data_IF_563534860141
#
_entry.id   IF_563534860141
#
_cell.length_a   1.000
_cell.length_b   1.000
_cell.length_c   1.000
_cell.angle_alpha   90.00
_cell.angle_beta   90.00
_cell.angle_gamma   90.00
#
_symmetry.space_group_name_H-M   'P 1'
#
loop_
_entity.id
_entity.type
_entity.pdbx_description
1 polymer ?
#
# COMPACT_ATOMS: atom_id res chain seq x y z
N UNK A 1 -15.17 -10.35 -23.37
CA UNK A 1 -14.39 -9.52 -23.47
C UNK A 1 -14.90 -7.54 -22.31
N UNK A 2 -14.15 -8.36 -21.10
CA UNK A 2 -14.36 -7.13 -20.01
C UNK A 2 -14.41 -5.73 -20.29
N UNK A 3 -15.47 -4.71 -20.99
CA UNK A 3 -15.14 -3.52 -21.11
C UNK A 3 -14.42 -2.80 -19.91
N UNK A 4 -13.23 -2.00 -20.13
CA UNK A 4 -12.98 -1.48 -18.91
C UNK A 4 -13.53 -0.11 -18.37
N UNK A 5 -13.93 -0.08 -17.27
CA UNK A 5 -14.14 1.23 -16.70
C UNK A 5 -13.28 2.08 -16.69
N UNK A 6 -13.38 3.46 -16.99
CA UNK A 6 -12.27 4.69 -16.58
C UNK A 6 -11.54 4.33 -15.43
N UNK A 7 -10.49 4.35 -15.24
CA UNK A 7 -9.45 4.24 -14.09
C UNK A 7 -9.41 5.92 -13.64
N UNK A 8 -9.89 5.76 -12.18
CA UNK A 8 -10.25 7.18 -11.73
C UNK A 8 -9.29 7.49 -11.04
N UNK A 9 -8.80 9.13 -10.74
CA UNK A 9 -7.52 9.50 -10.71
C UNK A 9 -7.25 9.42 -9.14
N UNK A 10 -6.81 9.45 -8.33
CA UNK A 10 -6.08 9.20 -6.81
C UNK A 10 -5.24 10.11 -6.26
N UNK A 11 -5.89 10.71 -4.88
CA UNK A 11 -5.52 11.83 -4.12
C UNK A 11 -4.25 10.91 -3.58
N UNK A 12 -2.66 11.45 -3.66
CA UNK A 12 -1.39 11.30 -2.80
C UNK A 12 -1.67 11.72 -1.89
N UNK A 13 -2.15 12.93 -1.35
CA UNK A 13 -2.04 13.11 -0.07
C UNK A 13 -2.96 12.44 0.78
N UNK A 14 -3.95 11.95 0.24
CA UNK A 14 -4.94 11.46 1.55
C UNK A 14 -3.95 9.89 2.05
N UNK A 15 -3.70 9.59 0.97
CA UNK A 15 -2.96 8.20 1.55
C UNK A 15 -1.76 8.15 2.29
N UNK A 16 -0.60 8.97 1.69
CA UNK A 16 0.27 9.80 2.96
C UNK A 16 -0.48 10.19 4.11
N UNK A 17 -1.78 10.96 4.35
CA UNK A 17 -1.92 11.09 5.32
C UNK A 17 -2.31 10.08 6.12
N UNK A 18 -3.38 9.30 5.80
CA UNK A 18 -3.92 8.20 6.44
C UNK A 18 -2.08 7.26 7.17
N UNK A 19 -1.49 6.77 6.30
CA UNK A 19 -0.56 6.14 6.35
C UNK A 19 0.21 6.67 7.42
N UNK A 20 0.90 7.91 7.39
CA UNK A 20 1.81 8.64 8.18
C UNK A 20 0.86 9.28 9.54
N UNK A 21 -0.01 9.39 9.38
CA UNK A 21 -0.74 9.79 10.47
C UNK A 21 -1.45 8.75 11.61
N UNK A 22 -1.46 7.54 10.94
CA UNK A 22 -1.53 6.23 11.88
C UNK A 22 -0.51 5.67 12.15
N UNK A 23 0.46 5.40 11.28
CA UNK A 23 1.91 4.71 11.80
C UNK A 23 2.37 5.80 12.77
N UNK A 24 2.30 6.86 12.96
CA UNK A 24 3.04 7.93 13.48
C UNK A 24 2.14 7.57 15.29
N UNK A 25 0.61 8.05 15.03
CA UNK A 25 -0.19 7.45 15.91
C UNK A 25 -0.33 6.38 16.85
N UNK A 26 -0.43 5.27 15.81
CA UNK A 26 -0.51 3.90 16.20
C UNK A 26 1.48 3.72 17.42
N UNK A 27 2.12 3.92 16.84
CA UNK A 27 3.12 3.92 17.12
C UNK A 27 3.54 4.73 18.59
N UNK A 28 3.29 5.62 18.48
CA UNK A 28 3.40 6.69 20.03
C UNK A 28 2.63 6.00 20.92
N UNK A 29 1.35 5.58 20.54
CA UNK A 29 0.22 4.75 21.58
C UNK A 29 0.91 3.37 21.86
N UNK A 30 1.43 2.70 20.75
CA UNK A 30 2.05 1.55 21.25
C UNK A 30 3.18 1.56 22.30
N UNK A 31 3.88 2.72 22.30
CA UNK A 31 5.32 3.09 23.44
C UNK A 31 4.47 3.27 24.79
N UNK A 32 3.48 4.85 24.58
CA UNK A 32 2.96 4.32 26.02
C UNK A 32 2.37 3.19 26.55
N UNK A 33 1.18 2.48 25.75
CA UNK A 33 0.93 1.08 25.89
C UNK A 33 1.99 0.20 27.14
N UNK A 34 3.26 0.27 26.10
CA UNK A 34 4.23 -1.18 26.56
C UNK A 34 4.74 -0.17 27.73
N UNK A 35 5.17 0.77 28.02
CA UNK A 35 5.50 1.52 28.99
C UNK A 35 4.64 1.44 30.33
N UNK A 36 3.17 1.65 29.89
CA UNK A 36 2.10 1.37 30.44
C UNK A 36 1.83 0.43 31.50
N UNK A 37 2.08 -0.74 30.59
CA UNK A 37 1.93 -1.94 31.11
C UNK A 37 3.01 -2.86 31.65
N UNK A 38 4.61 -2.54 31.40
CA UNK A 38 5.27 -3.51 31.93
C UNK A 38 6.05 -2.65 33.24
N UNK A 39 5.57 -1.08 33.38
CA UNK A 39 5.76 -0.60 34.08
C UNK A 39 4.73 -0.69 35.48
N UNK A 40 3.54 -0.81 35.37
CA UNK A 40 2.14 -1.11 36.15
C UNK A 40 2.26 -2.30 36.35
N UNK A 41 3.02 -3.29 35.68
CA UNK A 41 2.84 -4.97 36.30
C UNK A 41 4.09 -4.83 37.26
N UNK A 42 5.38 -4.34 36.89
CA UNK A 42 6.63 -4.30 37.91
C UNK A 42 5.76 -3.67 39.35
N UNK A 43 5.38 -2.38 38.51
CA UNK A 43 5.11 -1.82 40.36
C UNK A 43 4.24 -2.51 41.16
N UNK A 44 3.32 -3.36 40.12
CA UNK A 44 2.12 -4.29 41.06
C UNK A 44 2.96 -5.53 41.71
N UNK A 45 4.09 -5.83 41.41
CA UNK A 45 4.98 -6.83 41.63
C UNK A 45 5.85 -6.85 42.95
N UNK A 46 6.40 -5.48 42.64
CA UNK A 46 7.58 -4.69 43.63
C UNK A 46 7.26 -4.61 45.26
N UNK A 47 5.86 -4.24 45.12
CA UNK A 47 5.58 -4.54 46.70
C UNK A 47 5.59 -2.77 47.46
N UNK A 48 6.79 -2.24 46.56
CA UNK A 48 6.98 -0.93 46.93
C UNK A 48 5.87 0.38 46.76
N UNK A 49 4.71 0.12 45.93
CA UNK A 49 4.02 0.91 45.65
C UNK A 49 2.67 0.27 46.31
N UNK A 50 1.26 0.88 45.31
CA UNK A 50 0.19 0.04 45.68
C UNK A 50 -0.25 -0.57 44.86
N UNK A 51 -0.65 -1.94 45.11
CA UNK A 51 -0.74 -2.75 43.99
C UNK A 51 -1.86 -2.71 43.28
N UNK A 52 -3.23 -1.85 43.50
CA UNK A 52 -4.08 -1.96 43.00
C UNK A 52 -3.88 -0.70 41.63
N UNK A 53 -2.93 0.30 42.43
CA UNK A 53 -2.53 1.49 41.34
C UNK A 53 -1.63 0.70 40.60
N UNK A 54 -0.94 -0.25 40.55
CA UNK A 54 -0.10 -0.70 39.41
C UNK A 54 -0.72 -1.81 38.71
N UNK A 55 -1.93 -2.05 38.81
CA UNK A 55 -2.90 -3.01 38.45
C UNK A 55 -3.33 -2.24 37.47
N UNK A 56 -4.07 -0.76 38.29
CA UNK A 56 -4.78 0.19 37.20
C UNK A 56 -3.93 0.45 36.14
N UNK A 57 -2.70 0.71 36.60
CA UNK A 57 -2.13 1.63 35.21
C UNK A 57 -1.83 0.42 34.10
N UNK A 58 -1.25 -0.88 34.41
CA UNK A 58 -0.87 -1.85 33.40
C UNK A 58 -2.57 -2.31 32.39
N UNK A 59 -3.91 -2.09 33.35
CA UNK A 59 -4.87 -2.13 32.61
C UNK A 59 -5.28 -0.87 31.57
N UNK A 60 -4.93 0.42 32.34
CA UNK A 60 -5.29 1.59 31.14
C UNK A 60 -3.83 1.25 29.74
N UNK A 61 -2.84 0.77 30.34
CA UNK A 61 -2.18 0.39 28.99
C UNK A 61 -2.28 -0.87 28.29
N UNK A 62 -3.32 -1.94 28.21
CA UNK A 62 -3.98 -2.74 27.64
C UNK A 62 -4.91 -1.89 26.86
N UNK A 63 -5.67 -0.89 27.65
CA UNK A 63 -6.94 -0.46 26.34
C UNK A 63 -6.19 0.49 25.63
N UNK A 64 -4.90 1.47 25.94
CA UNK A 64 -4.35 2.12 24.97
C UNK A 64 -3.34 1.15 23.70
N UNK A 65 -3.38 -0.17 24.60
CA UNK A 65 -2.49 -1.21 23.36
C UNK A 65 -3.62 -1.31 21.98
N UNK A 66 -4.45 -1.64 22.63
CA UNK A 66 -6.10 -1.67 21.80
C UNK A 66 -6.13 -0.87 20.63
N UNK A 67 -6.20 0.37 21.52
CA UNK A 67 -6.14 1.61 20.31
C UNK A 67 -5.20 1.91 18.95
N UNK A 68 -4.57 1.70 19.84
CA UNK A 68 -2.81 1.73 19.18
C UNK A 68 -3.01 0.43 17.66
N UNK A 69 -3.15 -0.56 17.81
CA UNK A 69 -3.64 -1.81 17.01
C UNK A 69 -5.26 -1.24 15.98
N UNK A 70 -5.97 -0.53 16.47
CA UNK A 70 -6.75 -0.24 16.23
C UNK A 70 -6.60 0.97 14.63
N UNK A 71 -6.04 2.18 15.43
CA UNK A 71 -4.85 2.81 14.73
C UNK A 71 -4.10 1.96 13.49
N UNK A 72 -3.21 1.25 13.43
CA UNK A 72 -2.80 0.67 12.74
C UNK A 72 -3.41 -0.41 11.76
N UNK A 73 -4.49 -0.85 12.08
CA UNK A 73 -4.88 -1.90 11.56
C UNK A 73 -6.04 -0.67 10.38
N UNK A 74 -6.68 0.32 11.09
CA UNK A 74 -7.61 1.15 10.09
C UNK A 74 -6.24 1.84 8.92
N UNK A 75 -4.65 2.30 8.67
CA UNK A 75 -4.26 2.74 8.10
C UNK A 75 -4.00 1.47 7.45
N UNK A 76 -3.81 0.46 7.26
CA UNK A 76 -3.60 -1.19 6.99
C UNK A 76 -4.91 -1.21 5.87
N UNK A 77 -5.97 -0.58 5.85
CA UNK A 77 -7.17 -1.40 5.12
C UNK A 77 -7.23 -0.18 4.44
N UNK A 78 -6.41 0.97 4.09
CA UNK A 78 -5.99 1.93 3.36
C UNK A 78 -5.29 1.70 2.14
N UNK A 79 -4.57 0.92 3.15
CA UNK A 79 -2.82 0.39 1.89
C UNK A 79 -3.81 -0.57 0.90
N UNK A 80 -4.40 -1.42 1.81
CA UNK A 80 -5.22 -2.56 0.66
C UNK A 80 -5.95 -2.10 -0.24
N UNK A 81 -6.84 -0.76 0.23
CA UNK A 81 -7.71 -0.58 -1.21
C UNK A 81 -6.55 0.18 -2.03
N UNK A 82 -5.52 1.05 -2.14
CA UNK A 82 -4.49 1.36 -2.96
C UNK A 82 -4.26 0.15 -3.63
N UNK A 83 -3.68 -1.20 -3.12
CA UNK A 83 -3.50 -2.53 -3.76
C UNK A 83 -4.45 -2.72 -4.37
N UNK A 84 -5.54 -2.73 -3.99
CA UNK A 84 -6.87 -3.02 -5.35
C UNK A 84 -6.83 -2.02 -5.97
N UNK A 85 -6.35 -0.79 -5.99
CA UNK A 85 -7.03 -0.04 -7.00
C UNK A 85 -5.73 -0.18 -8.40
N UNK A 86 -4.29 -0.21 -7.57
CA UNK A 86 -3.16 -0.55 -8.56
C UNK A 86 -3.70 -1.93 -9.54
N UNK A 87 -4.12 -2.92 -8.81
CA UNK A 87 -4.20 -4.21 -9.61
C UNK A 87 -5.46 -4.32 -10.89
N UNK A 88 -6.62 -2.98 -9.93
CA UNK A 88 -7.41 -2.92 -11.09
C UNK A 88 -7.60 -2.21 -12.59
N UNK A 89 -6.40 -1.22 -12.11
CA UNK A 89 -5.46 0.07 -13.11
C UNK A 89 -5.11 -1.14 -14.44
N UNK A 90 -4.59 -1.97 -14.13
CA UNK A 90 -3.66 -3.07 -15.10
C UNK A 90 -4.50 -4.19 -15.61
N UNK A 91 -5.95 -4.35 -15.64
CA UNK A 91 -6.30 -5.64 -15.76
C UNK A 91 -6.85 -5.62 -17.45
N UNK A 92 -5.84 -6.25 -18.16
CA UNK A 92 -6.17 -6.26 -19.56
C UNK A 92 -6.07 -7.59 -20.40
N UNK A 93 -6.48 -8.55 -19.09
CA UNK A 93 -6.36 -10.06 -19.63
C UNK A 93 -4.80 -10.73 -19.19
N UNK A 94 -3.81 -10.00 -19.42
CA UNK A 94 -2.58 -10.90 -19.12
C UNK A 94 -1.69 -10.36 -17.93
N UNK A 95 -2.27 -9.29 -16.94
CA UNK A 95 -2.31 -9.37 -15.62
C UNK A 95 -2.47 -10.74 -14.95
N UNK A 96 -1.20 -11.88 -14.20
CA UNK A 96 -0.80 -12.43 -13.13
C UNK A 96 -2.10 -12.62 -12.44
N UNK A 97 -2.59 -11.55 -11.89
CA UNK A 97 -3.69 -11.93 -11.14
C UNK A 97 -4.40 -10.54 -11.07
N UNK A 98 -5.97 -10.79 -10.37
CA UNK A 98 -6.79 -9.94 -10.32
C UNK A 98 -6.87 -9.03 -8.43
N UNK A 99 -6.93 -8.01 -9.01
CA UNK A 99 -7.55 -6.90 -7.66
C UNK A 99 -7.90 -8.00 -6.30
N UNK A 100 -9.09 -8.18 -7.03
CA UNK A 100 -9.24 -9.49 -5.38
C UNK A 100 -8.69 -10.66 -4.29
N UNK A 101 -7.59 -11.25 -5.62
CA UNK A 101 -6.58 -12.22 -5.25
C UNK A 101 -5.64 -11.35 -4.88
N UNK A 102 -5.44 -10.41 -5.35
CA UNK A 102 -3.77 -9.45 -4.53
C UNK A 102 -4.34 -9.42 -3.46
N UNK A 103 -5.32 -8.72 -2.92
CA UNK A 103 -5.42 -8.13 -1.46
C UNK A 103 -6.19 -9.12 -0.77
N UNK A 104 -6.98 -10.60 -0.91
CA UNK A 104 -7.24 -11.02 -0.02
C UNK A 104 -6.24 -12.11 0.28
N UNK A 105 -5.41 -12.31 -0.52
CA UNK A 105 -4.13 -13.61 -0.30
C UNK A 105 -3.06 -12.85 0.75
N UNK A 106 -3.16 -11.94 0.66
CA UNK A 106 -2.71 -10.71 2.20
C UNK A 106 -2.90 -11.46 3.04
N UNK A 107 -3.94 -11.89 3.64
CA UNK A 107 -4.72 -12.17 4.81
C UNK A 107 -4.55 -13.75 5.37
N UNK A 108 -3.56 -14.62 4.15
CA UNK A 108 -3.47 -16.20 4.26
C UNK A 108 -2.16 -16.11 5.34
N UNK A 109 -2.19 -16.49 6.71
CA UNK A 109 -1.10 -16.86 7.49
C UNK A 109 0.42 -17.35 6.78
N UNK A 110 1.46 -16.80 6.87
CA UNK A 110 2.64 -17.63 6.27
C UNK A 110 2.50 -17.54 4.73
N UNK A 111 1.47 -17.73 4.43
CA UNK A 111 1.51 -17.53 2.30
C UNK A 111 1.42 -16.15 1.92
N UNK A 112 0.75 -15.00 3.18
CA UNK A 112 1.33 -14.18 2.81
C UNK A 112 2.61 -13.21 2.23
N UNK A 113 3.42 -14.00 3.75
CA UNK A 113 5.35 -13.98 2.89
C UNK A 113 5.63 -14.23 1.57
N UNK A 114 5.21 -15.40 1.13
CA UNK A 114 5.50 -15.56 -0.76
C UNK A 114 4.30 -14.47 -1.55
N UNK A 115 3.24 -14.50 -1.21
CA UNK A 115 2.18 -13.77 -2.05
C UNK A 115 2.56 -11.81 -1.62
N UNK A 116 3.24 -11.55 -0.81
CA UNK A 116 3.52 -10.30 -1.28
C UNK A 116 5.05 -9.85 -2.00
N UNK A 117 5.46 -10.75 -2.42
CA UNK A 117 6.23 -10.77 -3.80
C UNK A 117 5.09 -10.49 -4.90
N UNK A 118 4.22 -11.59 -5.30
CA UNK A 118 3.59 -11.66 -6.10
C UNK A 118 2.50 -10.57 -6.38
N UNK A 119 1.94 -9.79 -5.22
CA UNK A 119 1.30 -8.56 -4.94
C UNK A 119 1.46 -7.94 -5.39
N UNK A 120 3.49 -7.66 -4.44
CA UNK A 120 3.74 -5.82 -4.79
C UNK A 120 4.77 -5.73 -5.82
N UNK A 121 5.91 -6.86 -5.80
CA UNK A 121 7.04 -7.57 -7.04
C UNK A 121 6.59 -7.45 -8.28
N UNK A 122 5.79 -8.60 -7.96
CA UNK A 122 4.85 -8.84 -9.50
C UNK A 122 3.87 -7.14 -10.22
N UNK A 123 3.35 -6.42 -9.33
CA UNK A 123 2.87 -5.90 -10.15
C UNK A 123 3.75 -4.62 -10.59
N UNK A 124 5.01 -4.49 -10.33
CA UNK A 124 5.97 -3.27 -10.66
C UNK A 124 6.53 -4.07 -12.49
N UNK A 125 6.37 -5.24 -12.39
CA UNK A 125 6.55 -6.55 -13.67
C UNK A 125 4.98 -6.05 -14.72
N UNK A 126 3.98 -6.28 -13.90
CA UNK A 126 2.69 -6.66 -15.14
C UNK A 126 2.67 -5.19 -15.43
N UNK A 127 2.65 -4.43 -14.81
CA UNK A 127 2.99 -2.76 -15.39
C UNK A 127 3.47 -2.73 -15.78
N UNK A 128 4.85 -2.49 -15.91
CA UNK A 128 5.77 -2.36 -17.07
C UNK A 128 5.38 -3.33 -18.01
N UNK A 129 5.40 -4.37 -18.47
CA UNK A 129 4.54 -4.80 -19.59
C UNK A 129 3.62 -4.69 -19.88
N UNK A 130 2.28 -4.36 -19.20
CA UNK A 130 1.07 -3.31 -19.36
C UNK A 130 1.76 -2.09 -20.64
N UNK A 131 2.70 -1.17 -20.12
CA UNK A 131 3.00 -0.02 -20.79
C UNK A 131 3.28 -0.09 -21.51
N UNK A 132 4.30 -1.84 -22.07
CA UNK A 132 4.91 -2.22 -23.54
C UNK A 132 3.91 -2.57 -24.21
N UNK A 133 2.84 -3.15 -23.71
CA UNK A 133 1.85 -4.04 -24.67
C UNK A 133 0.80 -2.76 -25.30
N UNK A 134 0.89 -2.00 -24.35
CA UNK A 134 -0.59 -0.90 -25.34
C UNK A 134 0.34 0.42 -25.54
N UNK A 135 1.87 0.58 -25.75
CA UNK A 135 2.28 1.62 -26.22
C UNK A 135 1.94 2.43 -25.31
N UNK A 136 2.19 2.96 -24.01
CA UNK A 136 1.41 4.00 -23.07
C UNK A 136 2.65 4.93 -22.89
N UNK A 137 3.05 5.93 -23.16
CA UNK A 137 4.12 6.14 -22.72
C UNK A 137 4.18 6.99 -21.05
N UNK A 138 4.50 6.08 -19.92
CA UNK A 138 3.93 6.43 -19.10
C UNK A 138 5.44 5.58 -18.44
N UNK A 139 5.88 6.59 -16.96
CA UNK A 139 7.11 6.21 -16.36
C UNK A 139 7.26 4.36 -15.83
N UNK A 140 7.77 3.82 -16.19
CA UNK A 140 7.70 2.68 -15.86
C UNK A 140 8.74 2.36 -14.47
N UNK A 141 7.75 1.66 -13.80
CA UNK A 141 8.03 1.10 -11.97
C UNK A 141 9.27 0.61 -11.88
N UNK A 142 10.12 1.01 -11.32
CA UNK A 142 11.42 0.09 -10.44
C UNK A 142 11.08 -1.20 -10.05
N UNK A 143 11.25 -1.91 -10.53
CA UNK A 143 10.89 -3.39 -10.28
C UNK A 143 11.99 -3.84 -8.91
N UNK A 144 13.25 -3.12 -8.63
CA UNK A 144 14.47 -3.68 -7.76
C UNK A 144 13.76 -2.55 -6.11
N UNK A 145 12.90 -1.42 -6.60
CA UNK A 145 12.67 -1.33 -5.46
C UNK A 145 10.84 -1.86 -5.05
N UNK A 146 10.62 -2.04 -5.74
CA UNK A 146 8.93 -3.03 -5.50
C UNK A 146 9.75 -4.71 -5.13
N UNK A 147 11.02 -4.92 -4.91
CA UNK A 147 11.65 -6.12 -4.71
C UNK A 147 12.18 -5.80 -3.37
N UNK A 148 12.39 -4.94 -3.49
CA UNK A 148 12.92 -4.30 -1.76
C UNK A 148 12.10 -3.98 -0.54
N UNK A 149 10.61 -3.61 -1.21
CA UNK A 149 10.09 -3.52 -0.16
C UNK A 149 9.21 -4.51 -0.13
N UNK A 150 9.26 -5.90 -0.74
CA UNK A 150 8.74 -7.17 -0.06
C UNK A 150 10.31 -7.44 1.22
N UNK A 151 11.30 -7.39 0.59
CA UNK A 151 12.10 -8.33 1.65
C UNK A 151 12.57 -7.03 2.82
N UNK A 152 12.50 -5.74 2.66
CA UNK A 152 12.99 -5.22 4.05
C UNK A 152 11.94 -5.70 5.20
N UNK A 153 10.23 -5.58 4.92
CA UNK A 153 10.20 -5.89 5.75
C UNK A 153 10.29 -7.84 6.59
N UNK A 154 10.25 -8.18 5.98
CA UNK A 154 11.08 -10.00 6.28
C UNK A 154 12.15 -9.70 7.18
N UNK A 155 12.90 -8.41 7.15
CA UNK A 155 14.13 -8.50 7.81
C UNK A 155 13.32 -7.81 9.31
N UNK A 156 12.74 -7.40 9.40
CA UNK A 156 12.02 -6.81 10.90
C UNK A 156 11.66 -7.89 11.68
N UNK A 157 11.71 -9.49 11.31
CA UNK A 157 11.32 -10.57 12.16
C UNK A 157 13.16 -10.83 12.98
N UNK A 158 13.80 -9.96 12.66
CA UNK A 158 15.28 -10.27 13.20
C UNK A 158 15.71 -9.39 14.64
N UNK A 159 15.67 -10.09 15.51
CA UNK A 159 16.10 -8.58 16.90
C UNK A 159 17.07 -7.85 16.29
N UNK A 160 16.75 -6.82 16.99
CA UNK A 160 17.75 -5.61 16.83
C UNK A 160 17.77 -4.90 15.27
N UNK A 161 17.72 -5.78 14.25
CA UNK A 161 17.49 -5.53 12.88
C UNK A 161 16.94 -4.89 12.68
N UNK A 162 15.54 -5.68 13.28
CA UNK A 162 13.87 -4.80 12.97
C UNK A 162 13.96 -3.40 13.41
N UNK A 163 15.20 -2.33 13.90
CA UNK A 163 14.51 -1.20 14.27
C UNK A 163 15.23 -0.30 12.74
N UNK A 164 16.75 -0.82 12.60
CA UNK A 164 16.88 -0.32 10.94
C UNK A 164 16.29 -0.41 10.10
N UNK A 165 15.57 -1.95 9.98
CA UNK A 165 14.53 -2.44 8.75
C UNK A 165 13.67 -1.42 8.61
N UNK A 166 12.96 -0.48 10.22
CA UNK A 166 11.69 -0.08 10.08
C UNK A 166 11.84 1.40 9.50
N UNK A 167 13.15 1.81 9.70
CA UNK A 167 13.09 3.21 9.28
C UNK A 167 13.41 3.20 7.96
N UNK A 168 14.22 1.87 7.70
CA UNK A 168 14.64 1.87 5.90
C UNK A 168 12.38 1.58 5.12
N UNK A 169 12.49 0.89 5.90
CA UNK A 169 10.37 0.60 5.18
C UNK A 169 9.63 1.70 5.49
N UNK A 170 10.13 2.45 6.28
CA UNK A 170 8.97 3.88 6.56
C UNK A 170 9.61 4.44 4.98
N UNK A 171 10.55 4.62 4.47
CA UNK A 171 11.31 5.24 3.56
C UNK A 171 11.11 4.80 1.86
N UNK A 172 11.25 3.27 1.72
CA UNK A 172 10.44 2.80 0.86
C UNK A 172 9.21 2.33 0.84
N UNK A 173 8.67 2.81 1.61
CA UNK A 173 7.16 2.82 1.53
C UNK A 173 6.52 4.01 0.65
N UNK A 174 6.49 4.97 1.22
CA UNK A 174 6.56 6.52 0.97
C UNK A 174 6.86 6.84 -0.34
N UNK A 175 7.73 5.81 -0.92
CA UNK A 175 8.22 5.89 -2.83
C UNK A 175 7.28 5.15 -3.49
N UNK A 176 7.20 3.83 -2.73
CA UNK A 176 5.99 2.90 -2.98
C UNK A 176 4.57 3.57 -3.05
N UNK A 177 4.22 4.20 -2.37
CA UNK A 177 2.78 4.86 -2.56
C UNK A 177 2.86 6.05 -3.41
N UNK A 178 3.92 6.58 -3.32
CA UNK A 178 4.09 7.76 -4.71
C UNK A 178 3.53 7.12 -5.79
N UNK A 179 4.70 6.40 -6.03
CA UNK A 179 5.09 5.79 -7.36
C UNK A 179 3.67 5.03 -7.84
N UNK A 180 3.18 4.16 -7.03
CA UNK A 180 1.59 3.31 -7.44
C UNK A 180 0.56 4.09 -7.33
N UNK A 181 0.36 5.75 -6.75
CA UNK A 181 -0.04 6.75 -7.12
C UNK A 181 0.07 7.57 -8.78
N UNK A 182 1.47 8.02 -8.93
CA UNK A 182 1.85 8.37 -10.12
C UNK A 182 1.61 7.10 -11.60
N UNK A 183 1.69 5.42 -11.12
CA UNK A 183 1.15 4.69 -12.18
C UNK A 183 -0.35 4.66 -12.58
N UNK A 184 -1.38 4.92 -11.43
CA UNK A 184 -2.70 5.03 -11.43
C UNK A 184 -3.32 6.49 -12.09
N UNK A 185 -2.36 7.10 -11.86
CA UNK A 185 -2.81 8.88 -12.29
C UNK A 185 -2.47 8.67 -13.61
N UNK A 186 -1.65 8.48 -14.04
CA UNK A 186 -1.11 8.42 -15.76
C UNK A 186 -1.73 7.50 -16.66
N UNK A 187 -2.11 6.07 -16.18
CA UNK A 187 -3.59 5.71 -16.79
C UNK A 187 -4.65 6.08 -16.68
N UNK A 188 -4.65 6.93 -15.58
CA UNK A 188 -5.82 8.06 -15.42
C UNK A 188 -6.45 9.02 -16.89
N UNK A 189 -5.18 9.60 -16.84
CA UNK A 189 -5.65 10.89 -18.08
C UNK A 189 -5.26 10.32 -19.19
N UNK A 190 -3.98 8.92 -19.44
CA UNK A 190 -4.35 8.58 -20.85
C UNK A 190 -5.45 7.97 -21.75
N UNK A 191 -6.41 6.99 -20.67
CA UNK A 191 -7.89 6.74 -20.78
C UNK A 191 -8.74 7.96 -21.75
N UNK A 192 -9.04 8.83 -20.69
CA UNK A 192 -10.08 9.86 -21.86
C UNK A 192 -9.28 10.42 -23.05
N UNK A 193 -8.08 10.68 -22.92
CA UNK A 193 -7.06 11.09 -24.33
C UNK A 193 -7.28 10.56 -25.34
N UNK A 194 -7.45 9.00 -25.04
CA UNK A 194 -7.45 8.35 -26.96
C UNK A 194 -8.95 8.31 -27.14
N UNK A 195 -9.95 8.22 -25.92
CA UNK A 195 -11.25 8.70 -26.36
C UNK A 195 -11.69 9.57 -26.74
N UNK A 196 -11.09 10.99 -27.25
CA UNK A 196 -11.23 12.11 -27.76
C UNK A 196 -10.62 11.58 -29.07
N UNK A 197 -9.16 11.34 -29.29
CA UNK A 197 -8.02 11.38 -30.40
C UNK A 197 -8.70 10.47 -31.10
N UNK A 198 -9.51 9.13 -31.51
CA UNK A 198 -9.43 8.61 -31.93
C UNK A 198 -10.76 8.57 -33.11
N UNK A 199 -11.76 9.37 -32.94
CA UNK A 199 -12.70 9.60 -33.56
C UNK A 199 -11.88 11.14 -34.54
N UNK A 200 -11.54 11.87 -34.19
CA UNK A 200 -10.93 13.31 -34.73
C UNK A 200 -9.75 12.89 -35.37
N UNK A 201 -8.73 11.88 -35.44
CA UNK A 201 -8.13 10.22 -36.25
C UNK A 201 -8.81 10.20 -37.67
N UNK A 202 -9.77 9.28 -37.32
CA UNK A 202 -10.60 9.01 -37.98
C UNK A 202 -11.15 9.68 -39.54
N UNK A 203 -11.59 10.85 -38.92
CA UNK A 203 -12.31 11.74 -39.69
C UNK A 203 -11.28 12.64 -40.09
N UNK A 204 -9.68 12.91 -39.61
CA UNK A 204 -9.15 12.94 -40.47
C UNK A 204 -8.39 12.11 -41.87
N UNK A 205 -8.55 10.78 -41.58
CA UNK A 205 -8.43 10.02 -42.47
C UNK A 205 -9.82 9.70 -43.58
N UNK A 206 -10.68 10.07 -43.28
CA UNK A 206 -11.19 10.13 -44.42
C UNK A 206 -11.69 11.56 -45.48
N UNK A 207 -11.40 11.91 -44.89
CA UNK A 207 -11.41 13.77 -45.80
C UNK A 207 -10.06 13.45 -46.90
N UNK A 208 -9.46 12.79 -47.05
CA UNK A 208 -8.54 12.11 -49.06
C UNK A 208 -9.28 12.15 -49.52
N UNK A 209 -9.93 11.59 -49.29
CA UNK A 209 -10.86 10.48 -50.70
C UNK A 209 -12.33 11.10 -51.33
N UNK A 210 -12.64 12.35 -50.68
CA UNK A 210 -13.98 13.25 -51.56
C UNK A 210 -13.62 14.18 -51.99
N UNK A 211 -11.95 14.90 -52.16
CA UNK A 211 -11.77 16.06 -52.87
C UNK A 211 -11.15 15.25 -54.14
N UNK A 212 -11.26 14.04 -54.95
CA UNK A 212 -10.60 13.75 -56.25
C UNK A 212 -11.82 13.31 -57.02
#
# INVERSE_FOLDING_TARGET
>A
MNQRGPVEPISKAFYFGIYLGGAILGGILMAIAMFAIIGGTAASESGDFDPAAGGAIAGAGVLVLLLAIACLLASSIVLFVLYYKMWNAIQDGYARTTPGKAVGFMFIPFFNIYWMFQAIWGYSKDYNEFLRRHAIAAKPLSEGLFLAACIVPCLGIIPFVGWLASIANLVIFIIIVNAICDSINALAYIQPQAAILEPEYDAQQELPHQEM
#
